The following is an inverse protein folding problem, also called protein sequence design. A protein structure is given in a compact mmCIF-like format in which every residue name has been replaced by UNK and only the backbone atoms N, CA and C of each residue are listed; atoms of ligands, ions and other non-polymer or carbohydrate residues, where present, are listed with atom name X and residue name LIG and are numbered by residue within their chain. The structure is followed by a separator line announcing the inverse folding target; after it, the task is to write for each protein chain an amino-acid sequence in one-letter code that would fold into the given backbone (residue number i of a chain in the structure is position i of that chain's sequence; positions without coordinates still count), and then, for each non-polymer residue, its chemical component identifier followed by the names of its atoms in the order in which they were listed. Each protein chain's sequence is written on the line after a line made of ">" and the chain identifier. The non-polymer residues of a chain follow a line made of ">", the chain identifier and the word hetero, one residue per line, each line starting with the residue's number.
data_IF_114395514634
#
_entry.id   IF_114395514634
#
_cell.length_a   1.000
_cell.length_b   1.000
_cell.length_c   1.000
_cell.angle_alpha   90.00
_cell.angle_beta   90.00
_cell.angle_gamma   90.00
#
_symmetry.space_group_name_H-M   'P 1'
#
loop_
_entity.id
_entity.type
_entity.pdbx_description
1 polymer ?
#
# COMPACT_ATOMS: atom_id res chain seq x y z
N UNK A 1 22.63 2.18 9.68
CA UNK A 1 23.72 2.93 8.95
C UNK A 1 24.00 2.09 7.40
N UNK A 2 24.03 0.90 7.62
CA UNK A 2 24.91 0.01 6.86
C UNK A 2 24.04 -0.16 5.47
N UNK A 3 22.53 -0.19 5.24
CA UNK A 3 22.09 0.28 3.68
C UNK A 3 22.71 1.55 3.06
N UNK A 4 22.70 2.84 3.85
CA UNK A 4 23.02 4.45 3.35
C UNK A 4 24.66 3.99 2.99
N UNK A 5 25.40 3.18 3.54
CA UNK A 5 26.77 3.36 3.69
C UNK A 5 27.24 2.41 2.14
N UNK A 6 26.43 1.08 1.93
CA UNK A 6 26.08 0.70 0.82
C UNK A 6 25.53 0.98 -0.68
N UNK A 7 24.42 1.82 -0.34
CA UNK A 7 23.53 2.96 -1.05
C UNK A 7 25.04 3.99 -1.93
N UNK A 8 25.56 4.37 -1.14
CA UNK A 8 26.72 5.36 -1.15
C UNK A 8 27.86 4.66 -1.93
N UNK A 9 28.46 3.65 -1.52
CA UNK A 9 29.13 2.95 -2.14
C UNK A 9 28.58 2.43 -3.73
N UNK A 10 27.69 2.11 -4.22
CA UNK A 10 26.76 1.73 -5.25
C UNK A 10 26.08 3.05 -5.87
N UNK A 11 26.88 4.15 -5.44
CA UNK A 11 25.86 5.21 -6.03
C UNK A 11 24.69 5.29 -6.56
N UNK A 12 23.53 4.71 -5.61
CA UNK A 12 22.03 4.62 -5.58
C UNK A 12 21.43 5.36 -4.54
N UNK A 13 20.68 6.12 -4.77
CA UNK A 13 19.52 7.08 -3.68
C UNK A 13 18.64 5.61 -3.08
N UNK A 14 18.39 6.21 -1.64
CA UNK A 14 17.69 5.49 -0.63
C UNK A 14 16.64 6.39 -0.04
N UNK A 15 15.13 5.82 0.04
CA UNK A 15 14.07 6.52 0.53
C UNK A 15 13.31 5.26 1.59
N UNK A 16 12.42 5.83 2.10
CA UNK A 16 11.58 4.71 2.56
C UNK A 16 11.03 5.18 4.44
N UNK A 17 10.69 4.35 4.96
CA UNK A 17 10.07 4.30 6.70
C UNK A 17 11.57 4.87 7.14
N UNK A 18 11.29 5.81 8.16
CA UNK A 18 12.52 6.13 9.08
C UNK A 18 12.39 4.72 10.56
N UNK A 19 13.70 4.23 10.79
CA UNK A 19 13.79 3.69 11.49
C UNK A 19 13.68 3.73 12.46
N UNK A 20 12.80 3.25 14.14
CA UNK A 20 12.50 3.75 15.27
C UNK A 20 13.82 4.00 16.02
N UNK A 21 15.18 3.29 15.45
CA UNK A 21 16.53 3.41 16.32
C UNK A 21 17.30 4.96 15.86
N UNK A 22 16.46 5.42 14.56
CA UNK A 22 17.16 6.34 13.93
C UNK A 22 17.17 7.64 14.04
N UNK A 23 17.19 9.20 14.09
CA UNK A 23 16.95 10.17 13.77
C UNK A 23 16.54 10.73 12.88
N UNK A 24 15.55 11.61 12.45
CA UNK A 24 14.85 12.12 11.17
C UNK A 24 16.13 13.10 10.59
N UNK A 25 17.00 13.80 11.22
CA UNK A 25 18.26 14.53 11.46
C UNK A 25 19.29 13.54 11.09
N UNK A 26 19.32 12.32 11.77
CA UNK A 26 20.73 11.52 11.21
C UNK A 26 20.57 10.43 10.01
N UNK A 27 19.51 10.01 9.89
CA UNK A 27 18.95 9.29 8.70
C UNK A 27 18.96 11.06 7.22
N UNK A 28 18.56 11.53 7.36
CA UNK A 28 18.79 12.57 6.82
C UNK A 28 20.33 13.05 5.97
N UNK A 29 21.07 13.13 7.21
CA UNK A 29 22.78 12.97 7.23
C UNK A 29 23.28 12.39 6.79
N UNK A 30 22.95 11.51 6.54
CA UNK A 30 23.26 9.69 6.24
C UNK A 30 22.73 9.49 4.30
N UNK A 31 22.16 10.62 3.74
CA UNK A 31 21.65 11.00 2.88
C UNK A 31 20.10 10.09 2.30
N UNK A 32 19.66 9.91 3.05
CA UNK A 32 18.01 9.20 2.96
C UNK A 32 17.02 10.66 2.35
N UNK A 33 16.85 10.03 0.76
CA UNK A 33 16.62 10.99 -0.18
C UNK A 33 14.82 11.54 0.32
N UNK A 34 14.30 10.38 0.90
CA UNK A 34 12.28 10.94 1.16
C UNK A 34 12.30 9.84 2.28
N UNK A 35 11.17 10.80 3.30
CA UNK A 35 10.65 10.15 4.22
C UNK A 35 8.88 10.11 4.22
N UNK A 36 8.57 8.55 4.37
CA UNK A 36 7.23 8.64 3.78
C UNK A 36 6.25 8.64 5.23
N UNK A 37 5.02 8.90 5.22
CA UNK A 37 4.27 8.91 6.29
C UNK A 37 4.45 9.35 7.69
N UNK A 38 5.26 10.74 7.47
CA UNK A 38 5.70 11.47 8.49
C UNK A 38 6.35 10.97 9.42
N UNK A 39 6.80 9.72 9.61
CA UNK A 39 7.23 8.47 10.54
C UNK A 39 8.61 8.84 11.49
N UNK A 40 8.86 9.37 12.52
CA UNK A 40 9.71 9.88 13.09
C UNK A 40 9.92 11.10 13.03
N UNK A 41 8.85 12.23 12.49
CA UNK A 41 9.04 14.02 12.27
C UNK A 41 8.82 14.82 13.49
N UNK A 42 6.98 13.88 14.00
CA UNK A 42 6.46 14.07 15.22
C UNK A 42 7.35 14.08 16.50
N UNK A 43 7.90 13.45 17.12
CA UNK A 43 9.14 13.34 18.08
C UNK A 43 10.03 14.41 17.61
N UNK A 44 10.78 14.03 16.64
CA UNK A 44 11.67 15.12 16.23
C UNK A 44 11.26 16.59 16.16
N UNK A 45 9.67 16.71 15.81
CA UNK A 45 9.41 18.09 16.21
C UNK A 45 9.18 18.81 17.12
N UNK A 46 8.93 18.14 18.50
CA UNK A 46 9.12 18.23 19.89
C UNK A 46 10.64 19.11 20.37
N UNK A 47 9.89 20.02 21.99
CA UNK A 47 10.77 20.42 22.20
C UNK A 47 11.64 19.49 23.56
N UNK A 48 11.35 18.58 23.55
CA UNK A 48 12.10 16.94 24.13
C UNK A 48 12.38 15.89 22.90
N UNK A 49 12.44 15.97 22.26
CA UNK A 49 13.21 15.42 21.18
C UNK A 49 14.07 14.07 21.63
N UNK A 50 14.97 14.77 22.26
CA UNK A 50 15.63 13.85 22.71
C UNK A 50 15.39 12.51 23.45
N UNK A 51 14.75 12.98 24.35
CA UNK A 51 13.65 12.52 25.54
C UNK A 51 13.05 11.27 24.95
N UNK A 52 11.69 12.07 23.94
CA UNK A 52 10.91 10.95 23.31
C UNK A 52 11.31 10.48 22.75
N UNK A 53 12.39 10.16 21.97
CA UNK A 53 13.22 9.70 21.13
C UNK A 53 13.64 8.13 21.98
N UNK A 54 14.62 8.63 23.19
CA UNK A 54 14.72 7.79 24.30
C UNK A 54 13.61 6.61 24.74
N UNK A 55 12.71 7.44 25.02
CA UNK A 55 11.33 7.02 25.26
C UNK A 55 11.28 5.70 24.34
N UNK A 56 10.81 6.27 22.92
CA UNK A 56 10.31 5.37 22.12
C UNK A 56 11.28 4.19 21.84
N UNK A 57 12.85 4.35 21.92
CA UNK A 57 13.08 3.58 21.48
C UNK A 57 12.98 2.43 22.61
N UNK A 58 13.01 2.25 24.29
CA UNK A 58 12.83 1.72 25.11
C UNK A 58 11.70 1.10 24.84
N UNK A 59 10.48 1.62 24.41
CA UNK A 59 9.44 0.93 24.37
C UNK A 59 9.30 -0.10 23.18
N UNK A 60 10.14 -0.02 22.32
CA UNK A 60 9.96 -0.19 20.81
C UNK A 60 10.61 -1.54 21.33
N UNK A 61 12.29 -1.41 22.27
CA UNK A 61 12.63 -2.98 22.72
C UNK A 61 11.67 -3.83 23.18
N UNK A 62 10.76 -3.47 24.47
CA UNK A 62 10.01 -3.74 25.23
C UNK A 62 9.14 -5.09 24.31
N UNK A 63 8.45 -4.20 22.97
CA UNK A 63 7.55 -4.80 22.89
C UNK A 63 8.11 -5.45 21.55
N UNK A 64 9.29 -5.83 21.35
CA UNK A 64 10.18 -6.66 20.30
C UNK A 64 10.52 -8.13 21.47
N UNK A 65 10.42 -7.89 23.05
CA UNK A 65 10.97 -8.46 23.94
C UNK A 65 9.71 -9.15 24.05
N UNK A 66 8.58 -8.69 23.96
CA UNK A 66 7.22 -9.05 24.69
C UNK A 66 6.35 -9.70 23.30
N UNK A 67 6.05 -9.32 22.34
CA UNK A 67 5.23 -9.83 21.49
C UNK A 67 5.87 -10.27 20.15
N UNK A 68 7.55 -10.28 19.85
CA UNK A 68 8.09 -10.40 19.03
C UNK A 68 8.11 -9.85 17.28
N UNK A 69 7.00 -8.77 17.62
CA UNK A 69 6.74 -7.70 16.88
C UNK A 69 7.03 -6.46 17.10
N UNK A 70 6.88 -5.31 16.38
CA UNK A 70 6.63 -4.11 16.86
C UNK A 70 5.37 -3.76 15.86
N UNK A 71 4.37 -3.62 16.91
CA UNK A 71 2.90 -2.48 16.10
C UNK A 71 3.98 -0.84 16.42
N UNK A 72 3.46 -0.11 15.69
CA UNK A 72 3.95 1.35 16.00
C UNK A 72 3.02 1.90 17.32
N UNK A 73 3.95 2.97 17.19
CA UNK A 73 3.53 2.92 18.82
C UNK A 73 2.37 3.67 19.10
N UNK A 74 1.19 3.11 19.48
CA UNK A 74 0.08 3.03 20.00
C UNK A 74 -0.14 3.67 21.63
N UNK A 75 1.14 3.70 22.20
CA UNK A 75 1.12 4.43 23.69
C UNK A 75 0.23 5.73 23.28
N UNK A 76 -0.83 6.03 23.05
CA UNK A 76 -1.14 7.54 23.64
C UNK A 76 -0.68 8.20 24.61
N UNK A 77 -0.12 7.82 25.69
CA UNK A 77 0.58 8.72 26.59
C UNK A 77 1.96 9.17 25.76
N UNK A 78 2.91 8.58 25.26
CA UNK A 78 4.05 9.29 24.23
C UNK A 78 3.39 9.73 23.34
N UNK A 79 2.71 9.66 22.80
CA UNK A 79 2.12 10.43 22.01
C UNK A 79 1.82 11.41 22.42
N UNK A 80 0.43 11.62 23.43
CA UNK A 80 -0.02 13.46 23.80
C UNK A 80 1.28 13.76 24.36
N UNK A 81 2.52 13.15 24.85
CA UNK A 81 3.19 13.83 25.00
C UNK A 81 4.19 14.46 23.88
N UNK A 82 4.15 13.56 23.05
CA UNK A 82 4.90 14.33 21.67
C UNK A 82 4.18 15.86 21.15
N UNK A 83 2.94 15.46 20.93
CA UNK A 83 1.43 16.51 21.03
C UNK A 83 1.90 17.75 21.75
N UNK A 84 1.55 17.60 22.86
CA UNK A 84 1.84 19.04 23.77
C UNK A 84 3.25 19.50 23.86
N UNK A 85 4.49 19.08 23.90
CA UNK A 85 5.49 19.10 23.46
C UNK A 85 6.28 20.21 22.02
N UNK A 86 4.92 19.67 21.10
CA UNK A 86 5.42 20.82 19.87
C UNK A 86 5.94 21.82 19.92
N UNK A 87 6.78 22.03 19.02
CA UNK A 87 7.49 23.24 19.05
C UNK A 87 7.85 23.53 17.27
N UNK A 88 7.72 25.04 17.03
CA UNK A 88 7.59 25.69 15.63
C UNK A 88 9.02 25.60 15.36
N UNK A 89 9.53 26.25 16.50
CA UNK A 89 11.33 26.31 16.32
C UNK A 89 11.99 24.88 15.63
N UNK A 90 11.44 24.03 16.61
CA UNK A 90 12.39 22.29 16.18
C UNK A 90 11.93 21.52 14.85
N UNK A 91 10.54 22.23 14.17
CA UNK A 91 10.01 22.10 13.18
C UNK A 91 11.12 23.16 12.15
N UNK A 92 11.69 24.05 12.21
CA UNK A 92 12.27 25.28 11.72
C UNK A 92 13.76 24.66 11.40
N UNK A 93 14.19 23.69 12.47
CA UNK A 93 15.34 23.51 12.69
C UNK A 93 16.04 22.25 12.29
N UNK A 94 15.06 21.29 12.31
CA UNK A 94 14.64 19.76 11.16
C UNK A 94 14.39 20.24 9.83
N UNK A 95 14.09 21.40 8.97
CA UNK A 95 13.71 21.93 7.96
C UNK A 95 15.28 22.33 7.35
N UNK A 96 15.74 22.94 7.91
CA UNK A 96 16.87 23.45 8.02
C UNK A 96 17.89 22.45 7.25
N UNK A 97 17.63 21.45 8.45
CA UNK A 97 18.39 19.96 7.69
C UNK A 97 18.02 19.38 6.89
N UNK A 98 16.49 19.13 5.96
CA UNK A 98 16.10 18.75 5.32
C UNK A 98 16.46 19.07 4.03
N UNK A 99 16.23 20.64 4.27
CA UNK A 99 16.83 21.36 3.04
C UNK A 99 18.22 21.60 2.28
N UNK A 100 18.99 21.71 3.67
CA UNK A 100 20.29 21.66 3.10
C UNK A 100 21.35 19.66 2.49
N UNK A 101 20.42 18.96 2.76
CA UNK A 101 20.62 17.53 2.55
C UNK A 101 19.67 17.30 1.23
N UNK A 102 18.69 18.06 1.01
CA UNK A 102 17.74 17.41 -0.19
C UNK A 102 16.96 16.76 0.01
N UNK A 103 16.54 16.31 1.32
CA UNK A 103 15.43 15.47 2.18
C UNK A 103 14.31 15.51 1.64
N UNK A 104 13.15 14.75 1.11
CA UNK A 104 11.73 15.34 0.40
C UNK A 104 10.72 14.61 1.84
N UNK A 105 9.52 15.34 1.72
CA UNK A 105 8.50 14.32 2.69
C UNK A 105 7.40 14.31 1.56
N UNK A 106 7.37 12.78 1.66
CA UNK A 106 5.94 12.01 1.39
C UNK A 106 4.97 11.63 2.37
N UNK A 107 3.96 12.76 2.83
CA UNK A 107 2.91 12.97 4.27
C UNK A 107 1.73 11.38 3.73
N UNK A 108 1.91 11.32 2.37
CA UNK A 108 0.60 10.53 2.28
C UNK A 108 -0.63 10.32 2.90
N UNK A 109 -0.91 11.68 3.13
CA UNK A 109 -2.07 12.56 4.13
C UNK A 109 -3.06 11.65 3.95
N UNK A 110 -3.80 10.71 2.49
CA UNK A 110 -4.63 10.09 2.44
C UNK A 110 -4.38 8.51 3.37
N UNK A 111 -3.41 8.31 3.49
CA UNK A 111 -3.42 6.81 4.15
C UNK A 111 -3.47 7.34 5.91
N UNK A 112 -2.89 8.37 6.40
CA UNK A 112 -2.82 9.30 7.83
C UNK A 112 -4.42 9.58 7.61
N UNK A 113 -5.23 10.32 7.12
CA UNK A 113 -6.60 10.20 7.34
C UNK A 113 -7.44 9.23 7.37
N UNK A 114 -6.93 7.87 6.94
CA UNK A 114 -7.36 6.72 6.85
C UNK A 114 -7.33 6.20 8.33
N UNK A 115 -6.26 6.42 8.96
CA UNK A 115 -6.00 5.53 10.44
C UNK A 115 -6.32 6.61 11.32
N UNK A 116 -7.18 8.24 10.94
CA UNK A 116 -6.95 8.79 12.10
C UNK A 116 -8.81 8.97 11.70
N UNK A 117 -9.57 8.74 10.86
CA UNK A 117 -11.01 8.73 10.70
C UNK A 117 -11.57 7.41 10.08
N UNK A 118 -10.98 6.12 9.99
CA UNK A 118 -11.50 4.65 9.97
C UNK A 118 -13.03 4.24 10.52
N UNK A 119 -12.92 5.57 12.08
CA UNK A 119 -14.27 5.07 12.82
C UNK A 119 -15.53 5.87 11.94
N UNK A 120 -15.01 6.77 10.97
CA UNK A 120 -16.46 7.77 10.38
C UNK A 120 -16.69 7.10 9.47
N UNK A 121 -18.71 6.45 9.40
CA UNK A 121 -19.50 6.22 8.36
C UNK A 121 -19.40 6.67 6.98
N UNK A 122 -19.12 7.70 7.00
CA UNK A 122 -18.69 8.66 5.49
C UNK A 122 -17.86 7.77 4.75
N UNK A 123 -16.22 7.52 5.58
CA UNK A 123 -15.29 6.99 4.87
C UNK A 123 -15.67 5.59 4.38
N UNK A 124 -16.26 4.64 5.64
CA UNK A 124 -17.24 3.43 4.77
C UNK A 124 -18.12 3.54 3.87
N UNK A 125 -18.86 4.33 4.05
CA UNK A 125 -19.98 4.74 2.93
C UNK A 125 -19.39 5.29 1.40
N UNK A 126 -17.93 5.05 0.82
CA UNK A 126 -17.31 5.83 0.03
C UNK A 126 -17.89 5.31 -1.19
N UNK A 127 -18.27 6.17 -1.78
CA UNK A 127 -19.06 5.57 -3.41
C UNK A 127 -17.92 4.98 -4.46
N UNK A 128 -16.96 5.14 -4.22
CA UNK A 128 -15.40 4.71 -4.82
C UNK A 128 -14.98 3.13 -4.54
N UNK A 129 -15.73 2.63 -3.67
CA UNK A 129 -15.65 1.28 -2.88
C UNK A 129 -16.45 0.25 -3.98
N UNK A 130 -17.50 0.79 -5.22
CA UNK A 130 -17.25 -0.01 -6.32
C UNK A 130 -16.59 -0.27 -7.06
N UNK A 131 -15.61 0.43 -7.09
CA UNK A 131 -13.74 0.18 -7.79
C UNK A 131 -13.43 -0.87 -7.17
N UNK A 132 -13.30 -1.64 -6.14
CA UNK A 132 -12.76 -2.65 -5.56
C UNK A 132 -13.58 -3.85 -5.39
N UNK A 133 -12.65 -4.91 -6.11
CA UNK A 133 -13.75 -5.92 -5.52
C UNK A 133 -13.87 -6.27 -4.04
N UNK A 134 -15.17 -7.15 -3.95
CA UNK A 134 -15.88 -6.83 -2.56
C UNK A 134 -14.94 -8.04 -1.59
N UNK A 135 -14.56 -8.75 -2.05
CA UNK A 135 -12.84 -10.10 -1.05
C UNK A 135 -12.31 -8.68 -0.05
N UNK A 136 -11.62 -7.81 -1.10
CA UNK A 136 -10.57 -6.69 -0.64
C UNK A 136 -11.41 -6.20 0.56
N UNK A 137 -12.85 -5.15 -0.27
CA UNK A 137 -13.25 -4.70 0.64
C UNK A 137 -13.70 -5.22 2.11
N UNK A 138 -14.54 -6.46 2.02
CA UNK A 138 -14.34 -7.27 3.49
C UNK A 138 -13.12 -7.03 4.40
N UNK A 139 -12.29 -7.47 3.66
CA UNK A 139 -11.34 -7.26 4.48
C UNK A 139 -10.71 -6.01 4.98
N UNK A 140 -11.16 -4.85 4.92
CA UNK A 140 -10.87 -3.44 5.25
C UNK A 140 -11.91 -3.43 7.02
N UNK A 141 -10.67 -3.31 7.61
CA UNK A 141 -10.98 -2.84 8.95
C UNK A 141 -10.19 -2.14 9.61
N UNK A 142 -10.22 -1.09 9.50
CA UNK A 142 -9.47 0.21 10.12
C UNK A 142 -9.56 0.73 11.89
N UNK A 143 -10.77 -0.18 12.34
CA UNK A 143 -10.38 -0.59 13.95
C UNK A 143 -9.68 -2.04 14.04
N UNK A 144 -8.96 -2.75 13.49
CA UNK A 144 -8.44 -3.56 13.38
C UNK A 144 -6.97 -3.43 13.11
N UNK A 145 -7.09 -2.24 12.32
CA UNK A 145 -5.60 -2.18 11.40
C UNK A 145 -4.98 -2.00 12.59
N UNK A 146 -3.81 -2.85 13.09
CA UNK A 146 -3.01 -2.90 14.14
C UNK A 146 -3.14 -2.91 15.57
N UNK A 147 -4.11 -4.15 15.99
CA UNK A 147 -4.70 -3.98 16.82
C UNK A 147 -6.34 -3.37 16.78
N UNK A 148 -7.02 -4.05 17.87
CA UNK A 148 -8.14 -3.46 18.42
C UNK A 148 -8.35 -2.06 18.88
N UNK A 149 -8.77 -0.82 17.79
CA UNK A 149 -8.20 0.43 18.13
C UNK A 149 -9.75 0.94 19.30
N UNK A 150 -9.20 1.54 20.07
CA UNK A 150 -10.39 2.40 20.83
C UNK A 150 -11.31 3.57 20.49
N UNK A 151 -12.28 4.19 21.26
CA UNK A 151 -12.70 5.36 20.52
C UNK A 151 -11.51 6.85 21.04
N UNK A 152 -10.64 6.21 22.23
CA UNK A 152 -9.30 6.97 22.31
C UNK A 152 -8.52 7.51 21.08
N UNK A 153 -8.12 6.41 21.06
CA UNK A 153 -6.93 5.92 19.68
C UNK A 153 -7.57 6.51 18.24
N UNK A 154 -8.91 6.92 17.78
CA UNK A 154 -8.89 7.33 16.66
C UNK A 154 -9.31 9.14 17.19
N UNK A 155 -9.59 9.35 18.50
CA UNK A 155 -9.47 11.02 18.94
C UNK A 155 -8.32 11.26 18.79
N UNK A 156 -6.77 10.51 19.35
CA UNK A 156 -5.66 10.92 19.02
C UNK A 156 -5.08 10.78 18.09
N UNK A 157 -5.63 10.09 16.77
CA UNK A 157 -4.93 9.94 15.76
C UNK A 157 -5.59 11.11 14.84
N UNK A 158 -6.71 11.73 15.56
CA UNK A 158 -7.64 12.84 14.73
C UNK A 158 -6.61 14.41 15.09
N UNK A 159 -6.65 14.63 16.19
CA UNK A 159 -4.89 15.59 16.48
C UNK A 159 -3.42 15.44 16.06
N UNK A 160 -3.35 14.28 15.84
CA UNK A 160 -2.37 14.29 15.33
C UNK A 160 -2.14 14.18 13.64
N UNK A 161 -3.20 14.05 13.32
CA UNK A 161 -3.42 14.29 11.43
C UNK A 161 -3.64 15.31 11.17
N UNK A 162 -4.09 16.45 12.29
CA UNK A 162 -3.98 17.95 12.22
C UNK A 162 -2.91 18.44 12.87
N UNK A 163 -2.08 17.65 13.45
CA UNK A 163 -0.80 18.14 13.55
C UNK A 163 0.70 18.12 12.54
N UNK A 164 0.32 17.31 11.27
CA UNK A 164 0.95 16.62 10.80
C UNK A 164 0.41 17.82 9.55
N UNK A 165 -0.59 18.07 9.28
CA UNK A 165 -0.93 19.07 8.11
C UNK A 165 0.03 20.45 8.84
N UNK A 166 -0.06 20.70 10.16
CA UNK A 166 0.69 22.16 10.50
C UNK A 166 2.14 22.09 10.46
N UNK A 167 2.36 20.55 10.89
CA UNK A 167 4.20 20.22 10.29
C UNK A 167 4.39 20.43 8.87
N UNK A 168 4.08 20.13 8.33
CA UNK A 168 4.31 20.07 6.47
C UNK A 168 4.22 21.02 5.67
N UNK A 169 3.14 21.74 6.25
CA UNK A 169 2.91 23.27 5.65
C UNK A 169 3.92 24.49 6.32
N UNK A 170 4.35 23.75 7.34
CA UNK A 170 6.03 24.51 8.01
C UNK A 170 6.82 24.06 7.20
N UNK A 171 7.46 23.16 7.15
CA UNK A 171 8.50 22.26 6.25
C UNK A 171 8.11 22.88 4.95
N UNK A 172 7.14 23.29 4.38
CA UNK A 172 7.33 23.72 3.08
C UNK A 172 7.42 25.29 2.99
N UNK A 173 7.01 25.85 3.72
CA UNK A 173 7.47 27.07 4.17
C UNK A 173 8.66 27.58 3.77
N UNK A 174 9.35 26.34 5.05
CA UNK A 174 11.17 26.45 5.08
C UNK A 174 11.49 26.01 3.67
N UNK A 175 10.67 25.74 2.65
CA UNK A 175 11.42 25.22 1.57
C UNK A 175 12.31 23.75 1.45
N UNK A 176 11.63 23.08 2.38
CA UNK A 176 11.75 21.35 2.07
C UNK A 176 10.85 20.92 0.97
N UNK A 177 11.37 20.20 0.04
CA UNK A 177 10.22 19.22 -1.10
C UNK A 177 9.34 18.54 -0.87
N UNK A 178 7.86 18.86 -1.33
CA UNK A 178 7.25 17.82 -0.64
C UNK A 178 6.99 17.16 -1.56
N UNK A 179 6.49 16.15 -1.93
CA UNK A 179 5.49 14.70 -2.62
C UNK A 179 4.27 14.57 -2.38
N UNK A 180 3.43 14.51 -3.38
CA UNK A 180 2.50 13.61 -3.15
C UNK A 180 2.00 12.25 -3.65
N UNK A 181 1.96 11.61 -2.40
CA UNK A 181 1.95 10.00 -2.49
C UNK A 181 0.66 9.67 -1.69
N UNK A 182 0.21 8.36 -1.90
CA UNK A 182 -1.41 8.35 -1.43
C UNK A 182 -1.22 6.57 -0.48
N UNK A 183 -0.30 5.93 -1.06
CA UNK A 183 0.17 4.81 -0.37
C UNK A 183 -1.33 3.10 -0.74
N UNK A 184 -1.63 3.94 -1.89
CA UNK A 184 -2.70 3.17 -2.51
C UNK A 184 -2.34 1.43 -2.25
N UNK A 185 -2.97 0.67 -1.60
CA UNK A 185 -3.26 -0.62 -1.26
C UNK A 185 -4.17 -0.59 0.41
N UNK A 186 -3.75 0.62 1.02
CA UNK A 186 -4.04 0.34 2.24
C UNK A 186 -5.94 0.55 2.50
N UNK A 187 -6.88 0.42 3.02
CA UNK A 187 -8.05 0.48 3.15
C UNK A 187 -8.68 1.56 2.77
N UNK A 188 -9.46 2.16 1.93
CA UNK A 188 -10.25 3.17 1.48
C UNK A 188 -9.36 4.58 0.61
N UNK A 189 -7.79 3.99 0.47
CA UNK A 189 -7.18 4.37 -0.19
C UNK A 189 -7.14 4.08 -1.91
N UNK A 190 -8.12 4.42 -2.75
CA UNK A 190 -8.09 4.34 -3.88
C UNK A 190 -7.46 4.74 -5.23
N UNK A 191 -7.37 3.38 -5.86
CA UNK A 191 -6.28 3.97 -7.38
C UNK A 191 -6.44 5.07 -7.92
N UNK A 192 -5.70 6.26 -8.35
CA UNK A 192 -6.50 7.20 -9.57
C UNK A 192 -7.09 8.17 -8.26
N UNK A 193 -7.73 7.77 -7.45
CA UNK A 193 -8.90 8.43 -7.31
C UNK A 193 -8.08 9.43 -5.73
N UNK A 194 -7.33 9.09 -4.62
CA UNK A 194 -6.91 8.77 -3.74
C UNK A 194 -5.68 10.02 -4.23
N UNK A 195 -5.08 10.34 -5.16
CA UNK A 195 -4.33 11.06 -5.44
C UNK A 195 -5.18 12.57 -5.37
N UNK A 196 -6.14 12.72 -5.91
CA UNK A 196 -6.76 14.54 -5.48
C UNK A 196 -7.25 14.62 -4.37
N UNK A 197 -7.63 13.37 -3.28
CA UNK A 197 -7.20 13.70 -2.10
C UNK A 197 -6.35 14.40 -1.46
N UNK A 198 -5.03 13.47 -1.53
CA UNK A 198 -3.57 14.15 -1.17
C UNK A 198 -3.52 15.51 -1.67
N UNK A 199 -4.00 16.04 -2.69
CA UNK A 199 -3.82 16.99 -3.28
C UNK A 199 -4.56 17.96 -2.59
N UNK A 200 -6.06 17.65 -1.91
CA UNK A 200 -7.04 18.14 -1.00
C UNK A 200 -6.01 18.43 0.20
N UNK A 201 -5.72 17.42 1.07
CA UNK A 201 -4.72 17.56 2.13
C UNK A 201 -3.57 18.50 2.18
N UNK A 202 -2.75 18.32 0.88
CA UNK A 202 -1.96 19.45 0.91
C UNK A 202 -2.01 21.23 1.14
N UNK A 203 -3.21 21.50 -0.08
CA UNK A 203 -3.74 22.45 0.53
C UNK A 203 -4.61 22.94 1.73
N UNK A 204 -5.13 21.80 2.57
CA UNK A 204 -5.37 22.14 4.27
C UNK A 204 -4.37 22.00 4.79
N UNK A 205 -3.19 21.58 4.60
CA UNK A 205 -1.61 21.64 5.22
C UNK A 205 -1.40 23.23 4.90
N UNK A 206 -1.88 24.00 3.75
CA UNK A 206 -1.62 25.37 3.49
C UNK A 206 -0.73 25.65 2.17
N UNK A 207 -0.41 24.64 1.55
CA UNK A 207 0.40 24.78 0.04
C UNK A 207 -0.94 26.00 -0.83
N UNK A 208 -0.51 26.29 -1.24
CA UNK A 208 -1.28 27.25 -2.28
C UNK A 208 -1.70 25.45 -3.58
N UNK A 209 -2.70 26.18 -4.17
CA UNK A 209 -2.68 24.96 -4.94
C UNK A 209 -1.87 24.83 -6.07
N UNK A 210 -1.03 25.80 -6.65
CA UNK A 210 -0.25 25.49 -7.53
C UNK A 210 1.06 24.71 -7.26
N UNK A 211 1.30 24.83 -5.73
CA UNK A 211 2.81 23.97 -5.05
C UNK A 211 1.76 22.74 -4.56
N UNK A 212 0.52 22.18 -4.55
CA UNK A 212 -0.18 20.85 -4.40
C UNK A 212 0.17 20.17 -5.62
N UNK A 213 -0.36 20.89 -6.91
CA UNK A 213 0.35 20.46 -8.23
C UNK A 213 1.36 20.22 -8.76
N UNK A 214 2.22 20.95 -8.38
CA UNK A 214 4.07 20.49 -8.33
C UNK A 214 4.43 19.35 -7.69
N UNK A 215 3.50 19.17 -6.44
CA UNK A 215 4.07 18.27 -5.65
C UNK A 215 3.28 17.02 -6.08
N UNK A 216 2.53 16.76 -7.23
CA UNK A 216 2.37 15.38 -8.09
C UNK A 216 2.84 15.67 -9.54
N UNK A 217 3.60 16.86 -10.10
CA UNK A 217 4.11 16.60 -11.14
C UNK A 217 5.72 17.05 -11.41
N UNK A 218 6.19 18.32 -10.69
CA UNK A 218 7.15 18.87 -11.04
C UNK A 218 7.99 18.17 -10.11
N UNK A 219 7.46 18.16 -8.72
CA UNK A 219 8.65 17.85 -7.67
C UNK A 219 9.05 16.36 -7.68
N UNK A 220 7.97 14.37 -8.50
CA UNK A 220 8.52 13.81 -8.54
C UNK A 220 9.53 13.75 -9.75
N UNK A 221 9.51 14.81 -10.63
CA UNK A 221 10.08 14.82 -11.89
C UNK A 221 11.66 15.30 -11.72
N UNK A 222 11.53 15.93 -10.52
CA UNK A 222 12.95 17.29 -10.22
C UNK A 222 13.21 15.44 -9.14
N UNK A 223 12.64 14.90 -8.08
CA UNK A 223 13.33 14.09 -7.49
C UNK A 223 14.14 12.65 -8.30
N UNK A 224 13.58 12.22 -9.08
CA UNK A 224 13.93 11.05 -10.03
C UNK A 224 14.97 11.97 -10.89
N UNK A 225 15.26 13.39 -10.68
CA UNK A 225 16.30 13.55 -12.02
C UNK A 225 15.57 13.86 -13.76
N UNK A 226 13.94 13.54 -13.81
CA UNK A 226 13.67 13.45 -15.12
C UNK A 226 12.57 14.81 -15.19
N UNK A 227 12.89 16.06 -14.87
CA UNK A 227 12.03 17.08 -14.86
C UNK A 227 13.03 18.07 -16.50
N UNK A 228 13.90 17.35 -17.50
CA UNK A 228 14.18 17.80 -18.30
C UNK A 228 12.87 17.20 -19.30
N UNK A 229 12.44 16.05 -19.35
CA UNK A 229 11.41 15.31 -19.58
C UNK A 229 9.98 15.52 -19.18
N UNK A 230 9.48 15.12 -18.23
CA UNK A 230 8.76 15.28 -17.42
C UNK A 230 7.93 16.46 -16.52
N UNK A 231 6.92 16.77 -16.01
CA UNK A 231 6.68 17.39 -14.61
C UNK A 231 5.70 19.22 -15.10
N UNK A 232 6.57 19.66 -16.40
CA UNK A 232 5.63 20.87 -16.61
C UNK A 232 5.21 20.82 -18.16
N UNK A 233 4.20 21.56 -18.22
CA UNK A 233 3.74 21.66 -19.99
C UNK A 233 4.99 22.57 -20.68
N UNK A 234 5.73 22.29 -21.57
CA UNK A 234 6.82 22.48 -22.38
C UNK A 234 7.22 21.67 -23.72
N UNK A 235 7.31 22.94 -24.52
CA UNK A 235 7.88 22.24 -25.69
C UNK A 235 9.05 20.97 -25.18
N UNK A 236 9.10 19.75 -26.26
CA UNK A 236 10.24 18.47 -26.78
C UNK A 236 9.94 18.09 -25.00
N UNK A 237 8.59 18.13 -24.11
CA UNK A 237 8.60 17.10 -22.84
C UNK A 237 7.63 15.94 -23.62
N UNK A 238 7.58 15.19 -22.60
CA UNK A 238 6.51 13.96 -22.60
C UNK A 238 5.33 14.47 -22.65
N UNK A 239 4.37 14.12 -23.76
CA UNK A 239 3.36 14.68 -23.89
C UNK A 239 2.36 13.91 -22.97
N UNK A 240 2.32 13.97 -21.31
CA UNK A 240 1.38 13.66 -20.40
C UNK A 240 0.27 14.43 -19.83
N UNK A 241 -0.48 14.46 -20.13
CA UNK A 241 -1.58 15.95 -20.04
C UNK A 241 -2.64 15.16 -19.40
N UNK A 242 -3.15 16.38 -18.40
CA UNK A 242 -4.91 16.15 -17.91
C UNK A 242 -5.38 17.96 -18.48
N UNK A 243 -6.62 17.63 -19.39
CA UNK A 243 -7.06 18.30 -19.88
C UNK A 243 -8.74 18.69 -18.45
N UNK A 244 -8.50 19.82 -17.94
CA UNK A 244 -9.61 20.10 -16.55
C UNK A 244 -10.80 20.58 -17.10
N UNK A 245 -11.96 20.33 -16.90
CA UNK A 245 -13.07 21.12 -16.96
C UNK A 245 -13.00 22.78 -16.32
N UNK A 246 -12.14 22.56 -15.38
CA UNK A 246 -12.27 23.66 -14.06
C UNK A 246 -10.84 24.52 -14.04
N UNK A 247 -10.32 25.32 -13.46
CA UNK A 247 -9.39 25.77 -13.01
C UNK A 247 -9.19 25.69 -11.55
N UNK A 248 -8.13 24.62 -11.68
CA UNK A 248 -7.20 23.68 -9.92
C UNK A 248 -6.82 24.97 -9.44
N UNK A 249 -6.52 25.91 -9.84
CA UNK A 249 -5.98 27.19 -8.91
C UNK A 249 -7.21 27.71 -8.31
N UNK A 250 -8.18 27.67 -8.79
CA UNK A 250 -9.62 28.25 -7.95
C UNK A 250 -9.66 27.29 -6.77
N UNK A 251 -9.66 26.39 -7.34
CA UNK A 251 -9.79 24.90 -5.90
C UNK A 251 -9.60 24.01 -6.66
N UNK A 252 -8.83 23.26 -5.76
CA UNK A 252 -7.86 21.84 -5.86
C UNK A 252 -8.67 21.20 -6.24
N UNK A 253 -9.97 20.75 -5.73
CA UNK A 253 -11.27 19.70 -6.07
C UNK A 253 -11.69 20.07 -7.40
N UNK A 254 -10.87 21.03 -8.22
CA UNK A 254 -11.07 20.88 -9.77
C UNK A 254 -10.29 20.14 -10.23
N UNK A 255 -9.35 19.47 -10.00
CA UNK A 255 -8.30 18.26 -10.44
C UNK A 255 -9.16 16.96 -11.07
N UNK A 256 -10.61 16.89 -10.32
CA UNK A 256 -11.25 15.44 -10.44
C UNK A 256 -12.09 16.17 -11.64
N UNK A 257 -12.43 16.87 -12.24
CA UNK A 257 -13.14 17.73 -13.38
C UNK A 257 -12.56 17.09 -14.30
N UNK A 258 -11.92 16.22 -14.74
CA UNK A 258 -10.94 16.04 -16.18
C UNK A 258 -11.99 15.74 -17.46
N UNK A 259 -11.84 16.69 -18.42
CA UNK A 259 -12.19 16.44 -19.38
C UNK A 259 -11.84 14.85 -20.74
N UNK A 260 -10.12 15.10 -20.43
CA UNK A 260 -9.59 14.33 -20.99
C UNK A 260 -7.75 13.84 -20.69
N UNK A 261 -7.28 12.90 -21.06
CA UNK A 261 -6.03 12.37 -20.63
C UNK A 261 -5.24 12.53 -21.61
N UNK A 262 -4.47 12.93 -22.21
CA UNK A 262 -2.91 12.52 -23.05
C UNK A 262 -1.87 11.91 -22.41
N UNK A 263 -2.05 10.60 -22.76
CA UNK A 263 -0.71 9.50 -22.30
C UNK A 263 -0.02 8.80 -23.20
N UNK A 264 1.32 9.09 -23.34
CA UNK A 264 2.19 9.08 -24.62
C UNK A 264 1.72 9.55 -25.99
N UNK A 265 1.13 10.48 -26.33
CA UNK A 265 0.42 11.02 -26.93
C UNK A 265 -0.20 10.52 -27.29
N UNK A 266 -1.26 9.70 -26.87
CA UNK A 266 -2.53 9.14 -27.22
C UNK A 266 -3.56 9.78 -26.60
N UNK A 267 -4.91 10.22 -27.17
CA UNK A 267 -6.15 11.39 -26.36
C UNK A 267 -6.94 10.57 -25.98
N UNK A 268 -7.31 10.61 -24.54
CA UNK A 268 -8.39 10.11 -23.76
C UNK A 268 -9.33 11.18 -23.52
N UNK A 269 -10.76 10.98 -24.45
CA UNK A 269 -11.60 11.70 -24.01
C UNK A 269 -12.80 11.37 -23.12
N UNK A 270 -13.32 12.00 -22.45
CA UNK A 270 -14.36 11.42 -21.06
C UNK A 270 -14.92 10.34 -21.84
N UNK A 271 -15.59 10.20 -22.86
CA UNK A 271 -16.41 8.77 -23.04
C UNK A 271 -15.65 7.48 -23.07
N UNK A 272 -14.51 7.81 -23.20
CA UNK A 272 -13.34 6.64 -23.51
C UNK A 272 -13.12 6.05 -21.68
N UNK A 273 -12.57 7.50 -21.22
CA UNK A 273 -12.30 7.39 -19.37
C UNK A 273 -13.17 6.93 -18.61
N UNK A 274 -14.77 6.98 -19.21
CA UNK A 274 -16.01 6.72 -19.02
C UNK A 274 -16.12 5.09 -18.88
N UNK A 275 -16.10 4.75 -20.20
CA UNK A 275 -16.06 3.15 -20.65
C UNK A 275 -14.94 2.44 -20.07
N UNK A 276 -13.33 3.34 -19.62
CA UNK A 276 -12.40 2.42 -18.49
C UNK A 276 -13.44 2.16 -17.37
N UNK A 277 -13.91 3.53 -16.24
CA UNK A 277 -14.18 3.43 -15.36
C UNK A 277 -14.87 2.24 -15.26
N UNK A 278 -16.29 2.41 -16.22
CA UNK A 278 -17.07 1.34 -15.93
C UNK A 278 -17.05 -0.09 -16.04
N UNK A 279 -15.72 -0.25 -17.15
CA UNK A 279 -14.90 -1.53 -17.31
C UNK A 279 -14.60 -2.24 -15.54
N UNK A 280 -14.00 -1.49 -14.89
CA UNK A 280 -13.10 -1.50 -13.35
C UNK A 280 -14.19 -1.84 -12.86
N UNK A 281 -15.12 -0.71 -12.93
CA UNK A 281 -16.10 -1.44 -11.98
C UNK A 281 -17.24 -2.29 -12.32
N UNK A 282 -17.18 -3.02 -13.26
CA UNK A 282 -17.68 -4.27 -14.05
C UNK A 282 -16.67 -5.28 -13.47
N UNK A 283 -15.34 -5.28 -13.99
CA UNK A 283 -14.19 -6.22 -13.29
C UNK A 283 -14.51 -6.69 -11.71
N UNK A 284 -14.83 -5.56 -10.66
CA UNK A 284 -14.44 -5.04 -9.44
C UNK A 284 -16.11 -6.31 -9.10
N UNK A 285 -16.90 -5.72 -9.73
CA UNK A 285 -18.40 -6.91 -9.10
C UNK A 285 -18.55 -7.99 -9.38
N UNK A 286 -17.59 -8.94 -10.02
CA UNK A 286 -17.74 -10.38 -10.77
C UNK A 286 -18.03 -10.88 -9.44
N UNK A 287 -18.82 -12.05 -9.50
CA UNK A 287 -19.02 -13.37 -8.63
C UNK A 287 -17.42 -13.94 -8.50
N UNK A 288 -16.86 -14.11 -7.69
CA UNK A 288 -15.95 -14.72 -6.82
C UNK A 288 -15.85 -16.42 -7.40
N UNK A 289 -15.36 -16.69 -8.30
CA UNK A 289 -15.31 -18.50 -8.57
C UNK A 289 -15.04 -19.11 -7.26
N UNK A 290 -14.19 -19.26 -6.32
CA UNK A 290 -14.08 -19.53 -5.36
C UNK A 290 -15.46 -19.79 -4.55
N UNK A 291 -16.32 -19.06 -4.79
CA UNK A 291 -17.50 -19.38 -3.67
C UNK A 291 -18.35 -19.69 -4.78
N UNK A 292 -18.31 -20.31 -5.88
CA UNK A 292 -19.14 -20.81 -6.81
C UNK A 292 -18.80 -21.77 -6.77
N UNK A 293 -17.38 -22.16 -6.59
CA UNK A 293 -16.62 -23.77 -6.37
C UNK A 293 -17.45 -24.66 -5.28
N UNK A 294 -17.01 -23.73 -4.43
CA UNK A 294 -16.98 -24.22 -3.32
C UNK A 294 -18.30 -24.59 -3.06
N UNK A 295 -20.05 -23.76 -3.56
CA UNK A 295 -21.07 -24.47 -2.88
C UNK A 295 -21.09 -25.26 -4.35
N UNK A 296 -20.69 -25.94 -5.32
CA UNK A 296 -20.77 -26.97 -5.71
C UNK A 296 -20.08 -28.43 -5.26
N UNK A 297 -19.22 -28.65 -4.89
CA UNK A 297 -18.00 -28.75 -3.73
C UNK A 297 -19.90 -29.80 -2.91
N UNK A 298 -19.84 -28.64 -2.24
CA UNK A 298 -20.70 -29.14 -1.37
C UNK A 298 -22.10 -29.74 -1.42
N UNK A 299 -22.65 -29.77 -2.75
CA UNK A 299 -23.90 -30.33 -3.23
C UNK A 299 -23.65 -31.36 -4.36
N UNK A 300 -22.45 -31.57 -5.04
CA UNK A 300 -22.38 -32.15 -6.01
C UNK A 300 -20.77 -33.06 -5.92
N UNK A 301 -20.17 -32.26 -5.10
CA UNK A 301 -18.34 -32.84 -5.24
C UNK A 301 -17.33 -32.44 -5.94
N UNK A 302 -16.58 -32.58 -5.51
CA UNK A 302 -15.12 -31.57 -6.75
C UNK A 302 -14.96 -31.97 -7.74
N UNK A 303 -15.65 -33.33 -8.64
CA UNK A 303 -15.57 -33.16 -9.78
C UNK A 303 -16.75 -32.77 -10.97
N UNK A 304 -17.59 -32.50 -10.35
CA UNK A 304 -18.87 -31.50 -10.73
C UNK A 304 -18.14 -30.12 -10.76
N UNK A 305 -17.01 -29.65 -9.75
CA UNK A 305 -16.70 -28.42 -9.62
C UNK A 305 -15.68 -28.01 -10.58
N UNK A 306 -14.75 -29.19 -10.78
CA UNK A 306 -14.18 -29.04 -11.91
C UNK A 306 -14.80 -29.05 -13.10
N UNK A 307 -15.73 -29.79 -13.29
CA UNK A 307 -16.03 -29.58 -14.42
C UNK A 307 -16.82 -28.39 -15.30
N UNK A 308 -17.24 -27.84 -14.21
CA UNK A 308 -18.46 -26.12 -14.23
C UNK A 308 -17.16 -25.29 -14.34
N UNK A 309 -16.38 -25.52 -13.65
CA UNK A 309 -14.91 -24.25 -13.60
C UNK A 309 -14.75 -24.53 -15.30
N UNK A 310 -14.21 -25.45 -15.91
CA UNK A 310 -13.93 -25.57 -17.22
C UNK A 310 -14.80 -24.94 -18.33
N UNK A 311 -16.17 -25.73 -18.33
CA UNK A 311 -17.23 -25.07 -18.80
C UNK A 311 -17.24 -23.90 -18.74
N UNK A 312 -17.43 -22.51 -17.72
CA UNK A 312 -17.52 -21.38 -17.11
C UNK A 312 -16.36 -20.72 -17.76
N UNK A 313 -15.23 -21.34 -17.95
CA UNK A 313 -14.03 -21.10 -18.20
C UNK A 313 -13.79 -21.08 -19.99
N UNK A 314 -14.64 -21.65 -20.49
CA UNK A 314 -15.26 -21.97 -21.94
C UNK A 314 -15.69 -20.71 -22.75
N UNK A 315 -17.11 -20.90 -22.05
CA UNK A 315 -18.61 -20.00 -21.84
C UNK A 315 -18.52 -18.90 -21.78
N UNK A 316 -17.72 -18.49 -21.07
CA UNK A 316 -17.94 -17.51 -19.90
C UNK A 316 -16.44 -16.95 -19.13
N UNK A 317 -15.46 -16.45 -19.80
CA UNK A 317 -14.17 -16.42 -19.79
C UNK A 317 -14.05 -14.94 -18.74
N UNK A 318 -14.97 -14.34 -18.92
CA UNK A 318 -14.90 -12.84 -18.35
C UNK A 318 -15.82 -12.32 -17.59
N UNK A 319 -16.48 -13.71 -16.77
CA UNK A 319 -17.80 -13.13 -15.88
C UNK A 319 -17.51 -12.98 -14.62
N UNK A 320 -16.11 -14.07 -14.41
CA UNK A 320 -16.51 -14.67 -12.73
C UNK A 320 -14.98 -13.55 -12.67
N UNK A 321 -14.47 -13.51 -11.43
CA UNK A 321 -13.29 -13.42 -10.96
C UNK A 321 -12.45 -14.69 -10.66
N UNK A 322 -11.34 -15.35 -11.80
CA UNK A 322 -10.54 -16.47 -11.40
C UNK A 322 -9.12 -16.01 -10.76
N UNK A 323 -8.88 -15.10 -10.34
CA UNK A 323 -7.82 -14.56 -9.66
C UNK A 323 -7.44 -15.98 -8.95
N UNK A 324 -5.73 -16.08 -9.16
CA UNK A 324 -5.10 -16.77 -8.33
C UNK A 324 -5.65 -16.60 -6.97
N UNK A 325 -5.64 -16.10 -6.32
CA UNK A 325 -6.40 -15.77 -4.96
C UNK A 325 -7.34 -16.18 -4.54
N UNK A 326 -8.57 -16.53 -5.79
CA UNK A 326 -9.71 -17.30 -5.33
C UNK A 326 -9.66 -18.93 -5.54
N UNK A 327 -8.53 -19.22 -6.24
CA UNK A 327 -7.98 -20.60 -6.12
C UNK A 327 -7.32 -21.14 -5.04
N UNK A 328 -6.65 -20.20 -4.37
CA UNK A 328 -5.39 -20.12 -3.30
C UNK A 328 -6.80 -20.48 -2.21
N UNK A 329 -7.37 -19.17 -1.92
CA UNK A 329 -8.08 -19.15 -0.70
C UNK A 329 -9.57 -20.61 -0.78
N UNK A 330 -9.68 -20.73 -1.88
CA UNK A 330 -10.82 -22.11 -1.64
C UNK A 330 -10.00 -23.42 -1.46
N UNK A 331 -8.80 -23.65 -1.79
CA UNK A 331 -8.15 -24.74 -1.82
C UNK A 331 -7.63 -24.60 -0.04
N UNK A 332 -7.13 -24.05 0.06
CA UNK A 332 -6.93 -23.66 2.08
C UNK A 332 -8.09 -23.79 2.63
N UNK A 333 -9.37 -23.35 2.42
CA UNK A 333 -10.25 -23.59 3.15
C UNK A 333 -10.75 -25.44 3.06
N UNK A 334 -10.69 -25.64 1.62
CA UNK A 334 -11.20 -27.21 1.92
C UNK A 334 -9.91 -27.93 2.92
N UNK A 335 -8.35 -27.43 2.89
CA UNK A 335 -7.28 -28.16 3.99
C UNK A 335 -7.95 -27.95 5.43
N UNK A 336 -8.18 -26.84 5.57
CA UNK A 336 -8.80 -26.68 6.84
C UNK A 336 -9.98 -27.35 7.54
N UNK A 337 -10.76 -27.67 6.24
CA UNK A 337 -11.53 -28.68 6.85
C UNK A 337 -11.51 -30.20 6.49
N UNK A 338 -10.23 -30.47 6.38
CA UNK A 338 -9.55 -31.64 6.00
C UNK A 338 -10.17 -32.46 4.18
N UNK A 339 -10.48 -31.42 4.08
CA UNK A 339 -10.52 -32.31 2.28
C UNK A 339 -9.82 -31.86 1.57
N UNK A 340 -8.63 -32.83 1.65
CA UNK A 340 -6.97 -32.60 0.87
C UNK A 340 -7.14 -33.22 -0.33
N UNK A 341 -8.24 -34.46 -0.81
CA UNK A 341 -8.26 -34.33 -2.13
C UNK A 341 -9.12 -33.18 -3.31
N UNK A 342 -10.05 -32.64 -2.45
CA UNK A 342 -10.68 -31.37 -2.80
C UNK A 342 -9.27 -30.16 -3.14
N UNK A 343 -8.59 -30.03 -2.04
CA UNK A 343 -7.59 -28.78 -2.22
C UNK A 343 -6.67 -29.16 -3.38
N UNK A 344 -6.03 -30.81 -3.39
CA UNK A 344 -5.71 -30.61 -4.82
C UNK A 344 -6.33 -30.33 -5.65
N UNK A 345 -7.50 -31.01 -5.96
CA UNK A 345 -8.17 -30.52 -7.22
C UNK A 345 -8.18 -29.07 -7.85
N UNK A 346 -8.53 -28.04 -6.51
CA UNK A 346 -8.58 -26.80 -6.74
C UNK A 346 -7.12 -26.25 -6.96
N UNK A 347 -6.01 -26.67 -5.91
CA UNK A 347 -4.78 -26.19 -6.54
C UNK A 347 -3.70 -26.49 -7.87
N UNK A 348 -4.81 -28.10 -8.38
CA UNK A 348 -4.35 -28.16 -10.07
C UNK A 348 -4.81 -27.01 -11.25
N UNK A 349 -5.96 -26.93 -10.94
CA UNK A 349 -6.85 -25.64 -11.08
C UNK A 349 -5.96 -24.59 -11.39
N UNK A 350 -5.64 -24.12 -10.20
CA UNK A 350 -4.42 -22.98 -10.22
C UNK A 350 -3.38 -22.98 -10.79
N UNK A 351 -2.62 -23.97 -11.07
CA UNK A 351 -1.76 -24.20 -11.83
C UNK A 351 -1.45 -24.12 -12.90
N UNK A 352 -2.90 -24.83 -13.37
CA UNK A 352 -3.55 -24.68 -14.94
C UNK A 352 -3.69 -23.13 -15.28
N UNK A 353 -3.87 -22.20 -14.32
CA UNK A 353 -4.60 -21.03 -15.08
C UNK A 353 -3.44 -19.69 -14.70
N UNK A 354 -2.69 -20.87 -13.73
CA UNK A 354 -1.12 -19.85 -13.17
C UNK A 354 0.10 -20.55 -13.37
N UNK A 355 0.58 -20.96 -14.45
CA UNK A 355 1.34 -21.87 -14.79
C UNK A 355 2.78 -21.13 -14.23
N UNK A 356 3.07 -20.11 -14.21
CA UNK A 356 4.50 -19.41 -14.04
C UNK A 356 4.39 -18.44 -12.45
N UNK A 357 3.22 -19.01 -11.61
CA UNK A 357 2.99 -18.49 -9.96
C UNK A 357 3.39 -19.48 -9.50
N UNK A 358 4.86 -19.31 -8.46
CA UNK A 358 5.68 -19.70 -7.86
C UNK A 358 4.41 -20.80 -6.57
N UNK A 359 3.62 -19.74 -6.49
CA UNK A 359 2.72 -19.79 -5.04
C UNK A 359 2.11 -20.97 -5.49
N UNK A 360 1.35 -21.32 -6.36
CA UNK A 360 0.11 -22.36 -6.96
C UNK A 360 1.00 -23.40 -6.73
N UNK A 361 2.35 -23.88 -7.20
CA UNK A 361 3.24 -25.28 -7.11
C UNK A 361 3.49 -25.24 -5.60
N UNK A 362 3.25 -24.30 -4.79
CA UNK A 362 3.93 -24.36 -2.99
C UNK A 362 2.66 -24.52 -2.37
N UNK A 363 1.40 -24.06 -2.87
CA UNK A 363 -0.06 -24.62 -2.26
C UNK A 363 -0.59 -26.38 -2.73
N UNK A 364 0.09 -26.49 -3.90
CA UNK A 364 -0.50 -27.80 -4.47
C UNK A 364 0.08 -29.02 -3.71
N UNK A 365 1.93 -28.18 -3.08
CA UNK A 365 2.72 -29.73 -2.57
C UNK A 365 2.41 -29.72 -1.11
N UNK A 366 1.98 -28.62 -0.62
CA UNK A 366 1.52 -28.94 0.50
C UNK A 366 0.42 -29.52 0.88
N UNK A 367 -0.99 -29.10 0.02
CA UNK A 367 -2.08 -30.35 -0.12
C UNK A 367 -1.30 -31.67 -0.31
N UNK A 368 -0.73 -31.76 -1.28
CA UNK A 368 -0.33 -33.15 -1.28
C UNK A 368 0.57 -33.92 -0.24
N UNK A 369 1.16 -32.96 0.43
CA UNK A 369 1.83 -33.20 1.72
C UNK A 369 0.93 -33.92 2.91
N UNK A 370 -0.20 -32.71 3.05
CA UNK A 370 -1.14 -33.16 4.00
C UNK A 370 -2.14 -34.22 3.81
N UNK A 371 -2.28 -34.97 2.04
CA UNK A 371 -2.82 -35.75 1.84
C UNK A 371 -2.09 -37.04 1.93
N UNK A 372 -0.68 -37.02 2.53
CA UNK A 372 0.26 -38.29 2.77
C UNK A 372 1.19 -38.21 0.96
N UNK A 373 0.73 -37.49 0.10
CA UNK A 373 1.58 -38.24 -1.19
C UNK A 373 2.73 -37.56 -1.36
N UNK A 374 3.52 -37.76 -0.53
CA UNK A 374 5.45 -37.12 -0.01
C UNK A 374 6.00 -37.34 -1.70
N UNK A 375 5.79 -37.55 -2.37
CA UNK A 375 6.50 -38.13 -3.67
C UNK A 375 5.82 -36.89 -4.68
N UNK A 376 4.42 -36.20 -4.90
CA UNK A 376 4.29 -35.15 -5.28
C UNK A 376 4.43 -33.97 -4.39
N UNK A 377 4.38 -34.07 -3.77
CA UNK A 377 4.73 -32.52 -2.80
C UNK A 377 6.25 -32.23 -2.87
N UNK A 378 7.03 -33.02 -3.00
CA UNK A 378 8.46 -33.05 -3.27
C UNK A 378 8.53 -32.11 -4.41
N UNK A 379 7.98 -32.69 -5.39
CA UNK A 379 8.06 -32.74 -7.15
C UNK A 379 7.79 -30.87 -7.17
N UNK A 380 6.32 -30.54 -6.53
CA UNK A 380 5.83 -29.41 -6.82
C UNK A 380 6.56 -28.39 -5.84
N UNK A 381 7.28 -28.91 -4.67
CA UNK A 381 8.01 -27.85 -3.76
C UNK A 381 9.41 -27.58 -4.57
N UNK A 382 10.13 -28.44 -5.61
CA UNK A 382 11.03 -28.41 -6.36
C UNK A 382 10.28 -27.17 -7.63
N UNK A 383 9.37 -27.27 -7.98
CA UNK A 383 9.18 -26.42 -9.46
C UNK A 383 8.89 -25.04 -8.96
N UNK A 384 7.88 -25.26 -7.33
CA UNK A 384 8.12 -23.94 -6.62
C UNK A 384 9.31 -23.09 -6.69
N UNK A 385 10.72 -23.96 -5.99
CA UNK A 385 11.64 -23.32 -6.04
C UNK A 385 12.51 -22.83 -7.76
N UNK A 386 12.01 -23.75 -8.36
CA UNK A 386 12.75 -23.45 -9.60
C UNK A 386 12.17 -22.20 -10.52
N UNK A 387 10.90 -21.94 -9.98
CA UNK A 387 10.21 -20.82 -10.42
C UNK A 387 10.44 -19.20 -9.35
N UNK A 388 10.70 -19.56 -8.18
CA UNK A 388 11.45 -18.81 -7.32
C UNK A 388 12.12 -19.26 -6.60
N UNK A 389 13.72 -18.77 -7.00
CA UNK A 389 14.72 -19.45 -5.85
C UNK A 389 14.95 -18.91 -4.58
N UNK A 390 14.02 -17.96 -4.26
CA UNK A 390 14.10 -17.12 -3.05
C UNK A 390 12.88 -17.32 -1.96
N UNK A 391 11.79 -18.66 -2.24
CA UNK A 391 10.83 -19.41 -1.88
C UNK A 391 11.36 -20.02 -0.81
N UNK A 392 11.39 -20.02 0.83
CA UNK A 392 11.99 -20.07 1.85
C UNK A 392 10.63 -21.00 2.63
N UNK A 393 9.60 -20.96 2.28
CA UNK A 393 8.77 -21.90 2.48
C UNK A 393 8.85 -23.29 1.83
N UNK A 394 9.19 -23.36 0.75
CA UNK A 394 9.03 -24.51 -0.43
C UNK A 394 10.83 -24.97 -0.23
N UNK A 395 11.65 -24.19 0.53
CA UNK A 395 13.30 -24.37 0.34
C UNK A 395 13.42 -25.49 1.90
N UNK A 396 12.11 -25.16 2.97
CA UNK A 396 12.02 -25.20 4.25
C UNK A 396 11.33 -27.18 4.39
N UNK A 397 10.19 -27.28 3.46
CA UNK A 397 9.15 -28.24 3.12
C UNK A 397 10.35 -28.65 2.64
N UNK A 398 10.93 -28.82 1.50
CA UNK A 398 12.01 -29.50 0.76
C UNK A 398 12.54 -30.75 1.53
N UNK A 399 13.60 -29.64 2.45
CA UNK A 399 14.46 -30.11 3.70
C UNK A 399 14.08 -31.00 4.24
N UNK A 400 12.63 -30.94 4.85
CA UNK A 400 11.92 -31.26 5.77
C UNK A 400 11.56 -32.66 4.90
N UNK A 401 11.24 -33.09 3.82
CA UNK A 401 10.41 -33.75 3.24
C UNK A 401 12.05 -35.36 3.29
N UNK A 402 12.86 -34.43 2.68
CA UNK A 402 13.89 -35.56 2.50
C UNK A 402 15.01 -35.69 3.47
N UNK A 403 14.35 -35.30 4.48
CA UNK A 403 14.84 -36.17 6.22
C UNK A 403 14.18 -37.09 6.58
N UNK A 404 12.89 -36.85 6.28
CA UNK A 404 11.81 -38.26 7.13
C UNK A 404 12.25 -39.47 5.69
#
# INVERSE_FOLDING_TARGET
>A
FDIADEAKKIGIPFEGHLPVTVTAEDASRAGQKSFEHLIGILPASSSRSEELFQAAQVEFAEELRTHGRFDELHDSKLGEEMLDTYSPRRVEELSAVFKSNGTWQCPTFTLLHMFAYGDDPALQSDPRVKYMPPRVVAGWHPDELDGKRSPQDFAFAKKEFQRDLEVVGAMQKAGVGILAGTDTQNPYTFYGFSLHDELGFLVQAGLSPIEALQAATLNPARFFGKDKDLGTIEKGKLADLVLLDANPLDDIANTRKINAVVYRGNLYARPALDAMLAKVQALAARPLIGKVLFKTIQEQGIDAAVTQYRELKTKHPDDYDCSEDEFIGLGYGLIHIKNFKGAIEIFKLAVEAYPQSYNTYDSLAEAYMDNGDKDLAIRNYQKSIEINPGNANGIAMLKKLNSQ
#
